data_IF_331514070776
#
_entry.id   IF_331514070776
#
_cell.length_a   1.000
_cell.length_b   1.000
_cell.length_c   1.000
_cell.angle_alpha   90.00
_cell.angle_beta   90.00
_cell.angle_gamma   90.00
#
_symmetry.space_group_name_H-M   'P 1'
#
loop_
_entity.id
_entity.type
_entity.pdbx_description
1 polymer ?
#
# COMPACT_ATOMS: atom_id res chain seq x y z
N UNK A 1 -13.56 -15.71 14.53
CA UNK A 1 -13.02 -14.97 13.34
C UNK A 1 -12.08 -15.00 12.49
N UNK A 2 -11.47 -15.67 11.88
CA UNK A 2 -9.72 -15.45 11.44
C UNK A 2 -9.56 -14.48 10.81
N UNK A 3 -9.13 -13.39 11.18
CA UNK A 3 -8.46 -12.46 10.74
C UNK A 3 -7.71 -12.98 9.79
N UNK A 4 -7.51 -12.94 8.30
CA UNK A 4 -6.53 -12.89 7.67
C UNK A 4 -5.72 -12.05 7.43
N UNK A 5 -3.96 -12.19 7.89
CA UNK A 5 -3.30 -10.92 7.68
C UNK A 5 -2.28 -10.93 6.16
N UNK A 6 -2.77 -10.42 5.61
CA UNK A 6 -1.78 -10.15 4.04
C UNK A 6 -0.74 -9.67 4.49
N UNK A 7 0.67 -9.67 4.79
CA UNK A 7 1.92 -9.20 5.13
C UNK A 7 2.59 -8.93 3.44
N UNK A 8 2.83 -7.81 3.09
CA UNK A 8 3.37 -7.18 1.84
C UNK A 8 5.34 -7.48 2.63
N UNK A 9 6.27 -8.23 1.30
CA UNK A 9 6.79 -9.02 2.05
C UNK A 9 8.01 -7.92 1.08
N UNK A 10 9.53 -8.30 1.73
CA UNK A 10 10.47 -7.76 0.56
C UNK A 10 10.58 -8.15 -0.09
N UNK A 11 11.25 -7.25 -1.03
CA UNK A 11 12.14 -8.50 -2.76
C UNK A 11 11.14 -8.21 -3.63
N UNK A 12 9.50 -7.53 -3.35
CA UNK A 12 8.72 -8.15 -4.08
C UNK A 12 8.61 -7.17 -5.30
N UNK A 13 8.69 -7.78 -6.71
CA UNK A 13 8.45 -7.02 -8.06
C UNK A 13 7.23 -6.77 -7.73
N UNK A 14 7.59 -5.60 -8.80
CA UNK A 14 6.17 -4.42 -9.30
C UNK A 14 4.56 -5.44 -9.20
N UNK A 15 4.92 -6.48 -9.89
CA UNK A 15 3.94 -6.88 -10.99
C UNK A 15 3.44 -8.14 -9.25
N UNK A 16 4.19 -8.49 -8.53
CA UNK A 16 3.68 -9.49 -7.42
C UNK A 16 2.68 -8.59 -6.49
N UNK A 17 3.58 -7.21 -6.27
CA UNK A 17 2.99 -6.44 -5.77
C UNK A 17 1.37 -5.79 -6.19
N UNK A 18 1.31 -5.80 -7.41
CA UNK A 18 -0.13 -5.49 -8.17
C UNK A 18 -0.99 -6.50 -8.16
N UNK A 19 -0.75 -8.00 -8.00
CA UNK A 19 -1.21 -8.86 -7.71
C UNK A 19 -1.95 -8.89 -6.42
N UNK A 20 -1.18 -8.20 -5.64
CA UNK A 20 -1.78 -8.66 -4.01
C UNK A 20 -2.61 -7.64 -3.57
N UNK A 21 -2.37 -6.63 -4.40
CA UNK A 21 -3.60 -4.56 -4.09
C UNK A 21 -4.95 -5.38 -4.99
N UNK A 22 -5.09 -6.29 -5.94
CA UNK A 22 -6.23 -6.63 -6.83
C UNK A 22 -6.55 -8.19 -6.02
N UNK A 23 -5.85 -8.25 -5.36
CA UNK A 23 -6.21 -9.88 -4.05
C UNK A 23 -7.18 -9.22 -2.99
N UNK A 24 -5.96 -7.97 -2.70
CA UNK A 24 -7.60 -7.34 -1.21
C UNK A 24 -8.23 -6.90 -1.69
N UNK A 25 -8.58 -6.04 -2.49
CA UNK A 25 -9.53 -5.43 -3.41
C UNK A 25 -10.66 -6.55 -3.24
N UNK A 26 -10.64 -7.84 -4.10
CA UNK A 26 -11.27 -8.83 -4.08
C UNK A 26 -12.50 -8.98 -2.54
N UNK A 27 -11.36 -9.33 -1.72
CA UNK A 27 -11.63 -10.20 -0.43
C UNK A 27 -12.17 -9.74 0.68
N UNK A 28 -11.66 -8.17 0.88
CA UNK A 28 -12.33 -6.89 1.81
C UNK A 28 -12.19 -7.80 3.24
N UNK A 29 -11.59 -8.94 3.38
CA UNK A 29 -11.44 -9.49 5.15
C UNK A 29 -9.82 -9.34 5.64
N UNK A 30 -8.57 -8.71 4.83
CA UNK A 30 -7.38 -8.66 5.55
C UNK A 30 -6.82 -7.62 6.03
N UNK A 31 -6.50 -7.86 7.51
CA UNK A 31 -5.38 -6.84 7.90
C UNK A 31 -4.43 -6.92 7.12
N UNK A 32 -3.80 -5.66 7.22
CA UNK A 32 -2.61 -5.94 6.26
C UNK A 32 -1.59 -5.18 7.04
N UNK A 33 -0.28 -5.99 7.04
CA UNK A 33 0.98 -5.35 7.43
C UNK A 33 2.08 -5.43 6.62
N UNK A 34 3.42 -4.55 6.51
CA UNK A 34 4.34 -4.55 5.69
C UNK A 34 5.53 -5.13 6.68
N UNK A 35 6.48 -6.04 6.16
CA UNK A 35 7.42 -6.52 6.57
C UNK A 35 8.74 -5.48 7.37
N UNK A 36 9.00 -6.02 8.49
CA UNK A 36 9.93 -4.83 9.13
C UNK A 36 11.67 -4.83 8.05
N UNK A 37 11.75 -5.73 7.46
CA UNK A 37 13.15 -5.91 6.42
C UNK A 37 13.13 -5.20 5.11
N UNK A 38 12.18 -4.24 4.71
CA UNK A 38 11.85 -3.30 3.76
C UNK A 38 13.38 -2.50 3.38
N UNK A 39 13.86 -3.13 2.42
CA UNK A 39 14.51 -1.74 1.79
C UNK A 39 13.72 -0.64 1.69
N UNK A 40 14.81 0.71 1.11
CA UNK A 40 14.23 1.70 0.51
C UNK A 40 13.47 1.76 -1.12
N UNK A 41 14.30 0.71 -2.01
CA UNK A 41 13.73 0.62 -3.22
C UNK A 41 12.42 -0.27 -3.10
N UNK A 42 11.91 -1.37 -1.88
CA UNK A 42 10.68 -1.78 -1.81
C UNK A 42 9.83 -0.90 -1.47
N UNK A 43 10.33 0.19 -0.92
CA UNK A 43 9.40 1.14 -0.26
C UNK A 43 8.63 2.10 -1.23
N UNK A 44 9.96 2.48 -1.98
CA UNK A 44 9.68 3.22 -3.58
C UNK A 44 8.43 2.29 -4.73
N UNK A 45 8.56 1.21 -5.09
CA UNK A 45 7.61 0.02 -5.10
C UNK A 45 6.24 0.09 -5.17
N UNK A 46 6.23 0.03 -3.95
CA UNK A 46 4.63 -0.14 -3.02
C UNK A 46 4.14 1.47 -3.09
N UNK A 47 4.86 2.23 -2.94
CA UNK A 47 4.59 3.64 -2.94
C UNK A 47 4.27 4.08 -4.63
N UNK A 48 4.91 3.53 -6.01
CA UNK A 48 4.24 3.75 -6.37
C UNK A 48 3.41 2.81 -7.40
N UNK A 49 3.30 1.58 -6.80
CA UNK A 49 2.09 0.79 -6.83
C UNK A 49 0.64 1.12 -6.57
N UNK A 50 0.72 1.52 -5.13
CA UNK A 50 -0.76 1.89 -4.58
C UNK A 50 -1.05 3.70 -4.46
N UNK A 51 -0.15 4.01 -4.77
CA UNK A 51 -0.54 5.51 -5.68
C UNK A 51 -1.35 5.17 -6.53
N UNK A 52 -0.86 4.79 -7.54
CA UNK A 52 -1.31 4.53 -8.99
C UNK A 52 -3.01 3.83 -8.82
N UNK A 53 -2.90 3.14 -7.47
CA UNK A 53 -4.31 2.58 -7.35
C UNK A 53 -5.19 3.39 -6.45
N UNK A 54 -4.64 4.62 -6.39
CA UNK A 54 -5.35 5.36 -5.09
C UNK A 54 -5.92 6.16 -6.44
N UNK A 55 -5.15 6.62 -6.96
CA UNK A 55 -5.60 7.41 -8.37
C UNK A 55 -6.45 6.93 -9.35
N UNK A 56 -6.52 5.62 -9.72
CA UNK A 56 -7.12 4.93 -10.39
C UNK A 56 -8.45 4.69 -10.24
N UNK A 57 -8.91 4.66 -8.46
CA UNK A 57 -9.91 4.11 -7.67
C UNK A 57 -10.88 5.31 -7.43
N UNK A 58 -9.79 6.49 -6.93
CA UNK A 58 -10.54 8.03 -6.58
C UNK A 58 -11.70 8.12 -7.55
N UNK A 59 -11.23 7.92 -8.97
CA UNK A 59 -12.61 8.65 -9.88
C UNK A 59 -13.77 7.48 -10.55
N UNK A 60 -13.06 6.27 -10.21
CA UNK A 60 -14.14 5.08 -10.23
C UNK A 60 -15.22 4.66 -9.41
N UNK A 61 -15.73 5.30 -8.08
CA UNK A 61 -16.78 4.72 -7.20
C UNK A 61 -16.32 3.39 -6.61
N UNK A 62 -15.33 3.09 -6.23
CA UNK A 62 -14.86 2.21 -5.64
C UNK A 62 -13.89 2.49 -3.93
N UNK A 63 -14.83 2.65 -2.76
CA UNK A 63 -14.24 3.65 -1.75
C UNK A 63 -13.69 2.64 -0.94
N UNK A 64 -13.47 1.23 -1.19
CA UNK A 64 -13.34 0.37 -0.65
C UNK A 64 -12.18 0.09 -1.00
N UNK A 65 -11.27 -0.38 -2.48
CA UNK A 65 -10.37 0.13 -2.85
C UNK A 65 -9.45 1.34 -2.72
N UNK A 66 -10.24 2.54 -2.75
CA UNK A 66 -9.56 3.82 -2.19
C UNK A 66 -8.73 3.14 -0.57
N UNK A 67 -9.98 2.96 0.48
CA UNK A 67 -9.72 2.89 1.49
C UNK A 67 -8.50 2.15 2.05
N UNK A 68 -8.55 1.19 0.81
CA UNK A 68 -6.87 0.16 1.61
C UNK A 68 -6.03 0.67 0.98
N UNK A 69 -5.59 1.12 -0.40
CA UNK A 69 -4.40 1.62 -0.78
C UNK A 69 -4.48 3.13 -0.08
N UNK A 70 -5.06 3.47 0.63
CA UNK A 70 -5.01 5.02 2.17
C UNK A 70 -4.51 3.94 3.21
N UNK A 71 -4.86 2.92 3.00
CA UNK A 71 -4.23 2.22 4.99
C UNK A 71 -2.98 1.88 4.69
N UNK A 72 -2.42 1.17 3.46
CA UNK A 72 -1.38 0.86 2.64
C UNK A 72 -0.24 1.54 2.61
N UNK A 73 -0.76 2.73 2.13
CA UNK A 73 0.41 4.21 1.94
C UNK A 73 0.56 5.11 3.60
N UNK A 74 -0.26 4.81 4.33
CA UNK A 74 -0.80 5.11 5.88
C UNK A 74 0.42 4.29 7.30
N UNK A 75 0.42 2.94 6.39
CA UNK A 75 1.41 2.10 7.10
C UNK A 75 2.32 2.29 6.63
N UNK A 76 2.71 2.19 5.42
CA UNK A 76 4.43 2.97 4.89
C UNK A 76 4.69 4.08 5.59
N UNK A 77 4.15 5.19 5.80
CA UNK A 77 4.87 6.42 6.15
C UNK A 77 5.27 5.98 7.51
N UNK A 78 4.55 4.99 8.84
CA UNK A 78 4.95 4.94 9.80
C UNK A 78 6.08 4.07 9.71
N UNK A 79 5.91 3.55 8.90
CA UNK A 79 7.48 2.29 8.55
C UNK A 79 9.26 3.05 8.86
N UNK A 80 9.87 2.46 9.81
CA UNK A 80 10.87 2.90 10.36
C UNK A 80 11.89 2.95 9.27
N UNK A 81 12.13 2.69 8.21
CA UNK A 81 12.80 2.78 6.87
C UNK A 81 12.37 3.79 5.41
N UNK A 82 11.42 4.67 6.12
CA UNK A 82 11.10 5.37 5.23
C UNK A 82 11.72 6.75 5.00
N UNK A 83 12.17 7.31 4.56
CA UNK A 83 12.74 8.75 4.73
C UNK A 83 11.50 9.94 4.92
N UNK A 84 12.23 10.97 5.21
CA UNK A 84 11.35 12.41 5.32
C UNK A 84 10.84 12.70 4.05
N UNK A 85 11.76 12.39 2.98
CA UNK A 85 11.15 12.84 1.11
C UNK A 85 10.46 11.94 1.18
N UNK A 86 10.20 10.60 0.82
CA UNK A 86 9.14 9.57 0.84
C UNK A 86 7.75 10.10 1.86
N UNK A 87 7.95 10.19 3.43
CA UNK A 87 7.14 10.53 4.48
C UNK A 87 6.42 12.29 3.58
N UNK A 88 6.99 12.48 3.14
CA UNK A 88 5.98 13.66 2.63
C UNK A 88 5.73 13.21 1.52
N UNK A 89 6.15 12.53 0.36
CA UNK A 89 5.32 12.47 -1.02
C UNK A 89 3.47 11.61 -0.14
N UNK A 90 3.93 10.61 0.46
CA UNK A 90 2.75 10.09 1.17
C UNK A 90 1.87 11.10 1.51
N UNK A 91 2.51 11.57 2.14
CA UNK A 91 1.13 12.66 3.35
C UNK A 91 0.60 13.54 2.22
N UNK A 92 1.40 13.99 0.75
CA UNK A 92 0.94 14.90 -0.14
C UNK A 92 -0.12 14.06 -1.04
N UNK A 93 0.22 12.66 -0.98
CA UNK A 93 -0.88 11.73 -1.84
C UNK A 93 -2.53 11.79 -0.93
N UNK A 94 -1.83 11.11 0.30
CA UNK A 94 -2.94 11.60 1.18
C UNK A 94 -3.92 12.23 2.01
N UNK A 95 -3.40 13.83 1.45
CA UNK A 95 -3.90 15.11 1.95
C UNK A 95 -4.77 15.76 0.36
N UNK A 96 -4.86 14.63 -0.72
CA UNK A 96 -5.64 15.03 -1.50
C UNK A 96 -7.29 14.66 -1.47
#
# INVERSE_FOLDING_TARGET
>A
MSIHLLEIQSHQEVREVEKQARKLAMTGGYEVSLSSDMSSADIDIILEVWSKQLDKYTFGTKAREVGLAGRILGLLREHPHVSESQKSQISAILGK
#
